data_IF_363387472403
#
_entry.id   IF_363387472403
#
_cell.length_a   1.000
_cell.length_b   1.000
_cell.length_c   1.000
_cell.angle_alpha   90.00
_cell.angle_beta   90.00
_cell.angle_gamma   90.00
#
_symmetry.space_group_name_H-M   'P 1'
#
loop_
_entity.id
_entity.type
_entity.pdbx_description
1 polymer ?
#
# COMPACT_ATOMS: atom_id res chain seq x y z
N UNK A 1 11.56 2.18 16.06
CA UNK A 1 10.72 3.28 15.84
C UNK A 1 9.62 2.96 16.71
N UNK A 2 8.66 3.57 17.02
CA UNK A 2 7.52 3.26 17.19
C UNK A 2 6.44 3.27 16.08
N UNK A 3 5.51 2.19 15.60
CA UNK A 3 4.68 1.70 14.43
C UNK A 3 3.97 3.29 13.88
N UNK A 4 3.12 3.72 15.08
CA UNK A 4 2.41 5.23 15.28
C UNK A 4 3.32 6.43 14.50
N UNK A 5 4.68 6.90 14.54
CA UNK A 5 5.60 7.46 14.65
C UNK A 5 6.26 6.97 12.90
N UNK A 6 6.75 5.67 12.53
CA UNK A 6 6.57 5.60 11.27
C UNK A 6 5.33 5.97 10.53
N UNK A 7 4.03 5.60 10.80
CA UNK A 7 2.60 5.66 9.93
C UNK A 7 2.78 6.88 9.87
N UNK A 8 2.90 7.94 10.84
CA UNK A 8 2.53 9.18 10.80
C UNK A 8 3.86 10.13 9.29
N UNK A 9 4.95 9.93 10.11
CA UNK A 9 6.25 10.47 9.14
C UNK A 9 6.06 10.22 7.63
N UNK A 10 5.71 8.32 7.33
CA UNK A 10 5.27 7.84 6.25
C UNK A 10 4.03 8.96 5.39
N UNK A 11 3.12 9.07 6.17
CA UNK A 11 1.72 9.13 5.68
C UNK A 11 2.43 10.84 4.68
N UNK A 12 3.27 11.89 5.46
CA UNK A 12 3.09 13.09 5.22
C UNK A 12 4.47 13.21 4.10
N UNK A 13 4.80 12.21 3.36
CA UNK A 13 5.91 11.78 2.19
C UNK A 13 4.93 11.80 0.87
N UNK A 14 5.37 12.54 -0.01
CA UNK A 14 5.45 12.25 -1.26
C UNK A 14 5.62 10.78 -1.41
N UNK A 15 4.79 9.94 -2.61
CA UNK A 15 5.14 8.52 -3.20
C UNK A 15 4.20 8.06 -3.82
N UNK A 16 3.42 9.08 -5.07
CA UNK A 16 2.71 8.96 -6.28
C UNK A 16 3.19 7.96 -6.97
N UNK A 17 2.63 6.59 -7.44
CA UNK A 17 3.38 5.55 -8.08
C UNK A 17 3.97 6.16 -9.46
N UNK A 18 5.46 5.82 -9.28
CA UNK A 18 6.76 6.31 -10.77
C UNK A 18 7.27 7.90 -9.80
N UNK A 19 6.89 8.06 -8.43
CA UNK A 19 7.48 9.33 -7.82
C UNK A 19 7.74 8.69 -6.42
N UNK A 20 8.43 7.36 -5.93
CA UNK A 20 8.05 7.15 -4.31
C UNK A 20 9.38 7.23 -3.82
N UNK A 21 10.73 8.34 -4.29
CA UNK A 21 12.36 8.02 -4.17
C UNK A 21 12.01 8.80 -2.88
N UNK A 22 11.01 9.60 -2.44
CA UNK A 22 10.85 10.55 -1.06
C UNK A 22 10.86 9.58 0.07
N UNK A 23 9.80 8.53 -0.03
CA UNK A 23 9.11 7.60 1.15
C UNK A 23 9.89 6.43 0.77
N UNK A 24 10.73 6.54 -0.30
CA UNK A 24 11.25 5.18 -0.43
C UNK A 24 12.73 4.82 0.31
N UNK A 25 13.59 5.80 0.52
CA UNK A 25 14.82 6.85 1.18
C UNK A 25 13.97 6.54 3.14
N UNK A 26 12.85 7.04 3.09
CA UNK A 26 12.43 6.99 4.71
C UNK A 26 12.50 5.80 5.18
N UNK A 27 11.65 4.70 4.03
CA UNK A 27 11.48 3.58 4.35
C UNK A 27 12.93 2.87 4.41
N UNK A 28 14.01 2.75 3.51
CA UNK A 28 15.07 1.94 3.76
C UNK A 28 15.70 2.62 4.46
N UNK A 29 15.55 4.06 5.33
CA UNK A 29 16.19 4.11 6.47
C UNK A 29 16.15 3.72 7.87
N UNK A 30 14.55 3.49 7.69
CA UNK A 30 14.07 2.77 8.88
C UNK A 30 14.27 1.50 8.60
N UNK A 31 14.52 0.57 7.71
CA UNK A 31 15.03 -0.97 7.37
C UNK A 31 16.42 -1.10 8.07
N UNK A 32 17.33 0.17 7.98
CA UNK A 32 18.53 -0.05 7.91
C UNK A 32 19.37 -0.70 9.38
N UNK A 33 18.80 -0.09 10.87
CA UNK A 33 19.11 -0.91 11.62
C UNK A 33 18.68 -2.21 12.17
N UNK A 34 17.68 -3.15 11.22
CA UNK A 34 17.30 -4.22 11.79
C UNK A 34 17.91 -5.38 10.63
N UNK A 35 18.52 -4.61 9.48
CA UNK A 35 18.71 -5.77 8.38
C UNK A 35 20.08 -5.50 8.05
N UNK A 36 20.68 -6.66 7.52
CA UNK A 36 21.90 -6.80 7.43
C UNK A 36 22.55 -6.28 6.31
N UNK A 37 21.13 -6.26 4.94
CA UNK A 37 21.45 -5.25 3.69
C UNK A 37 20.53 -4.70 3.15
N UNK A 38 20.35 -3.23 3.00
CA UNK A 38 19.10 -2.54 2.69
C UNK A 38 19.70 -2.09 1.54
N UNK A 39 18.93 -1.53 0.26
CA UNK A 39 19.13 -1.15 -0.82
C UNK A 39 17.53 -0.31 -1.73
N UNK A 40 17.84 0.52 -2.53
CA UNK A 40 16.76 0.41 -2.90
C UNK A 40 16.74 0.51 -4.62
N UNK A 41 15.84 -0.67 -5.31
CA UNK A 41 15.84 -0.81 -6.53
C UNK A 41 16.45 0.53 -7.52
N UNK A 42 16.39 0.28 -9.10
CA UNK A 42 16.21 1.41 -9.84
C UNK A 42 14.41 2.14 -10.17
N UNK A 43 13.76 1.26 -9.78
CA UNK A 43 12.02 1.57 -9.71
C UNK A 43 11.77 2.51 -8.53
N UNK A 44 12.91 2.31 -7.32
CA UNK A 44 12.30 2.90 -6.48
C UNK A 44 12.21 1.93 -5.52
N UNK A 45 11.66 0.83 -5.60
CA UNK A 45 11.70 0.25 -4.50
C UNK A 45 12.44 -0.79 -3.39
N UNK A 46 12.06 -0.40 -2.16
CA UNK A 46 13.15 -0.96 -0.91
C UNK A 46 13.44 -2.36 -1.11
N UNK A 47 14.70 -2.67 -0.49
CA UNK A 47 14.81 -4.30 -0.60
C UNK A 47 15.66 -4.26 0.45
N UNK A 48 15.35 -4.93 1.64
CA UNK A 48 15.52 -5.02 3.06
C UNK A 48 16.08 -6.36 3.00
N UNK A 49 17.44 -7.16 3.49
CA UNK A 49 17.97 -8.08 4.23
C UNK A 49 18.17 -8.88 5.43
N UNK A 50 17.44 -9.92 6.02
CA UNK A 50 17.66 -10.46 6.82
C UNK A 50 18.72 -11.94 6.68
N UNK A 51 19.57 -11.82 6.30
CA UNK A 51 20.64 -13.04 5.81
C UNK A 51 20.10 -14.44 6.69
N UNK A 52 20.04 -15.48 5.91
CA UNK A 52 19.60 -16.50 6.89
C UNK A 52 20.82 -17.69 5.81
N UNK A 53 20.32 -19.01 6.07
CA UNK A 53 21.07 -20.27 5.07
C UNK A 53 19.91 -21.05 5.16
N UNK A 54 18.54 -20.72 4.81
CA UNK A 54 17.36 -21.67 4.58
C UNK A 54 16.86 -21.55 3.28
N UNK A 55 15.48 -20.96 3.17
CA UNK A 55 14.65 -20.99 1.90
C UNK A 55 14.48 -19.18 1.98
N UNK A 56 15.04 -19.15 0.64
CA UNK A 56 14.73 -17.28 0.38
C UNK A 56 13.24 -17.41 0.27
N UNK A 57 13.03 -16.04 1.24
CA UNK A 57 11.37 -16.07 1.43
C UNK A 57 10.82 -14.25 1.25
N UNK A 58 10.11 -13.96 0.00
CA UNK A 58 10.19 -12.47 -0.47
C UNK A 58 8.98 -12.23 0.67
N UNK A 59 8.83 -11.01 1.44
CA UNK A 59 7.98 -10.20 2.13
C UNK A 59 7.78 -8.97 1.75
N UNK A 60 6.66 -9.08 1.02
CA UNK A 60 6.22 -8.09 -0.04
C UNK A 60 5.13 -6.93 0.73
N UNK A 61 5.21 -6.00 0.49
CA UNK A 61 3.85 -4.55 0.52
C UNK A 61 4.35 -3.43 -0.13
N UNK A 62 3.26 -2.88 -0.75
CA UNK A 62 3.65 -1.78 -1.51
C UNK A 62 3.84 -0.23 -1.05
N UNK A 63 4.67 0.62 -1.22
CA UNK A 63 5.43 1.75 -0.69
C UNK A 63 4.34 3.54 -1.53
N UNK A 64 3.82 3.17 -2.55
CA UNK A 64 3.42 3.79 -3.16
C UNK A 64 1.54 4.45 -3.38
N UNK A 65 1.50 5.05 -4.12
CA UNK A 65 0.34 5.69 -3.10
C UNK A 65 -0.83 6.27 -4.31
N UNK A 66 -2.14 6.34 -5.27
CA UNK A 66 -2.86 6.80 -5.43
C UNK A 66 -2.49 7.97 -6.00
N UNK A 67 -3.07 8.95 -6.58
CA UNK A 67 -2.97 10.47 -6.92
C UNK A 67 -3.44 11.05 -8.35
N UNK A 68 -3.02 12.24 -8.20
CA UNK A 68 -3.04 13.33 -9.78
C UNK A 68 -1.97 13.51 -9.95
N UNK A 69 -2.27 13.73 -11.79
CA UNK A 69 -0.75 14.50 -12.37
C UNK A 69 -1.54 15.33 -13.53
N UNK A 70 -0.70 16.31 -13.40
CA UNK A 70 -1.01 17.42 -13.94
C UNK A 70 -1.39 17.26 -15.37
N UNK A 71 -2.62 17.28 -16.44
CA UNK A 71 -2.35 17.21 -17.85
C UNK A 71 -2.82 17.99 -18.79
N UNK A 72 -3.25 19.61 -17.98
CA UNK A 72 -3.13 20.79 -19.05
C UNK A 72 -3.30 21.71 -17.92
N UNK A 73 -2.82 22.61 -18.01
CA UNK A 73 -2.31 23.95 -17.76
C UNK A 73 -3.69 25.13 -18.61
N UNK A 74 -4.57 25.62 -18.19
CA UNK A 74 -5.91 26.15 -18.28
C UNK A 74 -5.23 27.91 -18.59
N UNK A 75 -5.93 28.63 -20.05
CA UNK A 75 -5.82 30.03 -19.56
C UNK A 75 -5.59 31.11 -18.76
N UNK A 76 -6.31 30.62 -17.92
CA UNK A 76 -6.39 31.14 -16.56
C UNK A 76 -5.87 30.64 -15.20
N UNK A 77 -4.79 29.55 -15.91
CA UNK A 77 -3.93 29.41 -14.89
C UNK A 77 -5.00 27.84 -14.02
N UNK A 78 -5.80 27.23 -14.27
CA UNK A 78 -6.18 26.10 -13.53
C UNK A 78 -5.93 24.69 -13.97
N UNK A 79 -5.23 24.13 -13.06
CA UNK A 79 -4.55 23.00 -13.87
C UNK A 79 -5.89 21.68 -13.97
N UNK A 80 -5.39 21.19 -14.98
CA UNK A 80 -6.43 19.88 -15.56
C UNK A 80 -5.62 18.59 -14.94
N UNK A 81 -6.19 17.59 -14.82
CA UNK A 81 -5.87 16.64 -14.05
C UNK A 81 -6.12 15.08 -14.89
N UNK A 82 -4.81 14.11 -14.53
CA UNK A 82 -5.37 12.76 -14.84
C UNK A 82 -5.09 12.01 -13.75
N UNK A 83 -6.17 10.79 -13.32
CA UNK A 83 -5.56 9.87 -12.26
C UNK A 83 -4.31 8.99 -12.64
N UNK A 84 -3.98 8.79 -11.46
CA UNK A 84 -2.58 7.84 -11.21
C UNK A 84 -3.17 6.88 -10.30
N UNK A 85 -3.51 5.67 -10.39
CA UNK A 85 -4.12 4.60 -9.69
C UNK A 85 -5.70 4.54 -9.84
N UNK A 86 -5.87 3.95 -8.82
CA UNK A 86 -7.43 3.56 -8.55
C UNK A 86 -8.46 4.92 -8.06
N UNK A 87 -8.27 6.02 -8.40
CA UNK A 87 -8.57 7.81 -7.45
C UNK A 87 -10.16 7.81 -7.79
N UNK A 88 -11.04 7.63 -7.19
CA UNK A 88 -12.64 7.94 -7.23
C UNK A 88 -12.85 9.25 -7.46
N UNK A 89 -13.23 10.03 -8.96
CA UNK A 89 -13.51 11.42 -9.04
C UNK A 89 -14.68 12.17 -7.95
N UNK A 90 -15.31 11.08 -7.31
CA UNK A 90 -16.63 12.01 -6.37
C UNK A 90 -15.80 12.08 -4.62
N UNK A 91 -15.03 11.99 -4.61
CA UNK A 91 -14.23 11.80 -3.68
C UNK A 91 -13.57 13.62 -3.73
N UNK A 92 -13.30 14.24 -4.83
CA UNK A 92 -11.93 14.69 -4.96
C UNK A 92 -12.69 16.56 -4.80
N UNK A 93 -13.61 16.51 -5.14
CA UNK A 93 -14.73 17.70 -5.07
C UNK A 93 -14.36 18.77 -3.65
N UNK A 94 -13.95 19.69 -3.67
CA UNK A 94 -13.38 20.40 -2.03
C UNK A 94 -12.48 19.96 -1.55
N UNK A 95 -11.69 18.75 -2.02
CA UNK A 95 -10.08 18.18 -1.68
C UNK A 95 -9.18 19.43 -1.55
N UNK A 96 -7.90 19.41 -0.93
CA UNK A 96 -6.69 20.07 -0.66
C UNK A 96 -6.03 19.00 -1.64
N UNK A 97 -5.01 19.36 -2.32
CA UNK A 97 -3.88 18.92 -2.85
C UNK A 97 -2.35 19.31 -2.78
N UNK A 98 -2.10 18.78 -3.07
CA UNK A 98 -0.40 19.29 -3.12
C UNK A 98 0.16 18.81 -4.35
N UNK A 99 0.93 19.58 -5.15
CA UNK A 99 1.34 19.87 -6.29
C UNK A 99 2.70 20.19 -5.80
N UNK A 100 3.73 19.01 -6.74
CA UNK A 100 5.21 18.98 -6.90
C UNK A 100 5.70 19.56 -8.21
N UNK A 101 5.51 20.73 -8.32
CA UNK A 101 6.26 21.32 -9.50
C UNK A 101 7.35 21.88 -8.98
N UNK A 102 8.16 22.89 -9.27
CA UNK A 102 9.50 23.73 -8.93
C UNK A 102 9.62 23.84 -7.53
N UNK A 103 8.39 24.40 -7.10
CA UNK A 103 8.12 24.49 -5.90
C UNK A 103 7.00 23.49 -5.01
N UNK A 104 6.87 23.54 -4.28
CA UNK A 104 5.90 22.62 -3.53
C UNK A 104 4.66 23.50 -3.26
N UNK A 105 3.05 23.26 -4.08
CA UNK A 105 2.09 24.17 -4.16
C UNK A 105 1.15 23.80 -3.22
N UNK A 106 0.21 24.18 -2.48
CA UNK A 106 -0.76 24.20 -2.09
C UNK A 106 -1.85 24.34 -3.06
N UNK A 107 -2.98 23.84 -3.33
CA UNK A 107 -4.05 23.53 -4.13
C UNK A 107 -5.55 23.08 -3.93
N UNK A 108 -6.15 23.30 -4.50
CA UNK A 108 -7.81 22.99 -4.00
C UNK A 108 -8.52 22.37 -5.32
N UNK A 109 -9.44 21.25 -5.21
CA UNK A 109 -9.92 20.71 -6.44
C UNK A 109 -11.10 21.28 -6.36
N UNK A 110 -11.56 21.80 -7.56
CA UNK A 110 -12.56 23.08 -8.14
C UNK A 110 -13.68 22.03 -8.54
N UNK A 111 -14.79 22.39 -8.49
CA UNK A 111 -15.72 21.54 -9.54
C UNK A 111 -17.01 22.72 -9.76
N UNK A 112 -17.73 22.83 -10.97
CA UNK A 112 -19.05 23.34 -11.37
C UNK A 112 -19.97 23.52 -9.67
N UNK A 113 -19.92 24.47 -8.96
CA UNK A 113 -21.15 24.97 -7.90
C UNK A 113 -22.54 23.94 -8.29
N UNK A 114 -23.01 23.58 -7.52
CA UNK A 114 -24.11 22.22 -7.48
C UNK A 114 -25.27 23.36 -8.28
N UNK A 115 -25.76 24.85 -7.96
CA UNK A 115 -26.72 25.78 -7.96
C UNK A 115 -25.97 26.02 -9.13
N UNK A 116 -24.74 26.10 -10.58
CA UNK A 116 -25.18 26.03 -11.59
C UNK A 116 -25.21 24.88 -12.23
N UNK A 117 -25.33 23.86 -11.74
CA UNK A 117 -25.35 22.77 -12.66
C UNK A 117 -26.96 22.68 -13.26
N UNK A 118 -27.59 22.16 -14.43
CA UNK A 118 -28.81 22.00 -14.94
C UNK A 118 -29.03 20.65 -13.85
N UNK A 119 -30.49 20.19 -14.36
CA UNK A 119 -31.35 19.31 -13.77
C UNK A 119 -30.32 17.83 -14.26
N UNK A 120 -30.12 17.99 -15.43
CA UNK A 120 -29.61 16.79 -16.18
C UNK A 120 -27.57 16.58 -15.59
N UNK A 121 -27.13 17.43 -15.11
CA UNK A 121 -25.94 17.50 -14.80
C UNK A 121 -25.98 17.20 -13.43
N UNK A 122 -26.52 17.32 -12.06
CA UNK A 122 -27.33 17.09 -11.13
C UNK A 122 -27.59 16.02 -10.54
N UNK A 123 -27.81 14.86 -11.79
CA UNK A 123 -28.21 13.33 -11.59
C UNK A 123 -26.94 12.61 -12.06
N UNK A 124 -25.92 13.26 -12.32
CA UNK A 124 -24.54 12.78 -12.69
C UNK A 124 -23.78 12.85 -11.33
N UNK A 125 -22.71 12.08 -11.42
CA UNK A 125 -21.22 12.08 -10.55
C UNK A 125 -20.44 12.64 -11.51
N UNK A 126 -19.99 13.78 -10.86
CA UNK A 126 -18.37 14.17 -11.82
C UNK A 126 -17.75 13.57 -12.50
N UNK A 127 -17.23 14.04 -13.48
CA UNK A 127 -16.07 13.31 -14.68
C UNK A 127 -14.68 13.93 -13.72
N UNK A 128 -13.87 13.39 -13.92
CA UNK A 128 -12.47 14.10 -14.12
C UNK A 128 -12.64 15.11 -14.96
N UNK A 129 -12.52 15.33 -16.08
CA UNK A 129 -12.49 16.50 -17.21
C UNK A 129 -13.78 17.50 -16.67
N UNK A 130 -14.54 17.35 -15.61
CA UNK A 130 -15.06 18.24 -14.84
C UNK A 130 -14.27 19.32 -13.85
N UNK A 131 -13.49 18.63 -13.43
CA UNK A 131 -12.60 19.01 -11.90
C UNK A 131 -11.51 19.76 -12.49
N UNK A 132 -10.64 20.67 -11.74
CA UNK A 132 -9.59 21.27 -12.08
C UNK A 132 -8.97 21.63 -10.62
N UNK A 133 -7.63 22.00 -10.51
CA UNK A 133 -7.22 22.33 -9.21
C UNK A 133 -6.67 23.80 -9.45
N UNK A 134 -7.11 24.50 -8.62
CA UNK A 134 -6.94 25.84 -8.19
C UNK A 134 -5.87 26.28 -7.51
N UNK A 135 -4.66 27.15 -7.73
CA UNK A 135 -3.27 27.36 -6.85
C UNK A 135 -3.76 29.07 -6.24
N UNK A 136 -4.45 29.60 -6.66
CA UNK A 136 -4.75 31.10 -5.94
C UNK A 136 -3.79 31.72 -7.05
N UNK A 137 -3.15 31.63 -7.65
CA UNK A 137 -2.45 32.15 -8.49
C UNK A 137 -2.89 32.78 -10.32
N UNK A 138 -2.28 33.74 -10.32
CA UNK A 138 -2.26 34.35 -12.27
C UNK A 138 -1.60 33.32 -13.13
N UNK A 139 -2.22 32.73 -13.99
CA UNK A 139 -1.95 32.16 -15.04
C UNK A 139 -0.05 32.02 -15.63
N UNK A 140 0.06 33.05 -15.59
CA UNK A 140 1.39 33.29 -15.28
C UNK A 140 2.55 32.74 -14.77
N UNK A 141 2.21 32.84 -13.52
CA UNK A 141 2.94 32.16 -12.29
C UNK A 141 3.00 31.25 -11.82
N UNK A 142 1.77 30.40 -12.11
CA UNK A 142 1.38 28.79 -12.51
C UNK A 142 2.48 28.29 -13.47
N UNK A 143 2.03 28.80 -14.72
CA UNK A 143 2.94 28.73 -15.87
C UNK A 143 4.65 28.50 -15.80
N UNK A 144 5.49 29.21 -14.44
CA UNK A 144 6.54 29.52 -13.88
C UNK A 144 6.71 27.99 -13.32
N UNK A 145 5.78 27.67 -12.32
CA UNK A 145 6.50 27.10 -11.35
C UNK A 145 6.13 25.40 -11.52
N UNK A 146 4.39 25.41 -12.16
CA UNK A 146 4.21 24.07 -12.66
C UNK A 146 4.21 23.30 -14.28
N UNK A 147 4.37 22.47 -14.17
CA UNK A 147 4.30 21.62 -15.59
C UNK A 147 3.33 20.53 -15.71
N UNK A 148 3.18 20.14 -16.91
CA UNK A 148 2.44 19.46 -17.47
C UNK A 148 3.30 17.65 -17.30
N UNK A 149 2.84 17.18 -16.41
CA UNK A 149 3.44 15.88 -15.88
C UNK A 149 3.58 15.96 -14.38
N UNK A 150 3.49 17.26 -13.50
CA UNK A 150 4.04 17.12 -12.59
C UNK A 150 3.50 16.76 -11.49
N UNK A 151 3.59 15.76 -10.34
CA UNK A 151 2.82 14.59 -9.50
C UNK A 151 1.47 16.07 -8.75
N UNK A 152 0.85 15.10 -8.19
CA UNK A 152 -0.23 15.94 -6.96
C UNK A 152 -0.66 14.82 -6.27
N UNK A 153 -0.62 14.77 -5.05
CA UNK A 153 -0.74 14.21 -3.99
C UNK A 153 -2.25 14.49 -3.33
N UNK A 154 -3.02 13.73 -2.61
CA UNK A 154 -4.00 14.24 -2.17
C UNK A 154 -4.03 14.54 -0.36
N UNK A 155 -4.40 15.50 -0.08
CA UNK A 155 -3.85 15.83 1.94
C UNK A 155 -4.66 15.02 2.29
N UNK A 156 -4.25 14.24 3.35
CA UNK A 156 -4.74 13.32 4.16
C UNK A 156 -3.75 13.57 5.24
N UNK A 157 -4.38 13.89 6.42
CA UNK A 157 -3.56 13.69 7.84
C UNK A 157 -3.51 12.33 8.58
N UNK A 158 -2.50 12.31 9.58
CA UNK A 158 -2.87 10.98 10.22
C UNK A 158 -3.47 11.66 11.47
N UNK A 159 -4.54 11.21 11.77
CA UNK A 159 -5.79 11.31 12.91
C UNK A 159 -5.66 10.13 13.98
N UNK A 160 -5.55 10.14 15.08
CA UNK A 160 -6.11 8.99 16.32
C UNK A 160 -7.49 9.09 16.25
N UNK A 161 -7.65 8.10 16.29
CA UNK A 161 -9.59 7.77 16.47
C UNK A 161 -9.77 7.09 17.80
N UNK A 162 -10.67 6.85 18.80
CA UNK A 162 -11.21 6.06 19.57
C UNK A 162 -10.98 4.72 19.21
N UNK A 163 -10.72 3.93 20.64
CA UNK A 163 -10.56 2.57 20.65
C UNK A 163 -9.50 1.79 19.57
N UNK A 164 -8.31 2.44 19.73
CA UNK A 164 -7.19 2.17 18.78
C UNK A 164 -6.92 2.23 17.08
N UNK A 165 -8.35 2.68 16.70
CA UNK A 165 -8.53 2.97 15.54
C UNK A 165 -7.52 4.49 15.09
N UNK A 166 -7.24 4.55 13.66
CA UNK A 166 -6.39 5.48 13.01
C UNK A 166 -6.46 5.38 12.01
N UNK A 167 -7.00 6.99 11.45
CA UNK A 167 -7.56 7.37 9.63
C UNK A 167 -6.01 7.89 8.98
N UNK A 168 -5.80 7.97 8.10
CA UNK A 168 -4.57 8.50 7.29
C UNK A 168 -5.08 8.43 5.79
N UNK A 169 -4.34 8.90 4.77
CA UNK A 169 -3.95 8.39 4.09
C UNK A 169 -3.09 7.44 3.56
N UNK A 170 -2.93 6.66 2.41
CA UNK A 170 -1.70 5.73 2.74
C UNK A 170 -2.02 4.93 3.63
N UNK A 171 -3.12 4.28 4.50
CA UNK A 171 -2.96 3.13 4.77
C UNK A 171 -3.26 2.09 3.99
N UNK A 172 -3.66 1.93 2.63
CA UNK A 172 -3.41 1.66 2.19
C UNK A 172 -1.48 2.15 0.81
N UNK A 173 -0.57 1.46 0.79
CA UNK A 173 -0.75 0.00 1.64
C UNK A 173 0.33 0.23 2.75
N UNK A 174 0.82 1.79 3.29
CA UNK A 174 1.90 1.64 4.27
C UNK A 174 1.61 1.35 5.39
N UNK A 175 0.49 0.63 5.75
CA UNK A 175 0.26 0.15 7.14
C UNK A 175 1.08 -1.07 6.67
N UNK A 176 0.83 -1.93 5.97
CA UNK A 176 1.86 -3.14 5.44
C UNK A 176 2.89 -3.41 5.13
N UNK A 177 3.38 -1.89 5.17
CA UNK A 177 4.97 -1.59 4.82
C UNK A 177 5.55 -1.48 6.59
N UNK A 178 4.59 -0.64 7.40
CA UNK A 178 4.58 -0.86 8.82
C UNK A 178 4.55 -2.15 9.40
N UNK A 179 3.43 -3.23 9.21
CA UNK A 179 3.75 -4.59 9.65
C UNK A 179 4.98 -5.27 9.43
N UNK A 180 5.59 -4.49 7.59
CA UNK A 180 7.22 -5.65 7.81
C UNK A 180 7.84 -5.39 8.86
N UNK A 181 8.01 -3.88 8.71
CA UNK A 181 9.47 -3.51 9.71
C UNK A 181 8.71 -3.95 10.96
N UNK A 182 7.57 -3.98 11.66
CA UNK A 182 6.97 -4.24 12.67
C UNK A 182 8.09 -5.79 12.89
N UNK A 183 7.87 -6.47 12.13
CA UNK A 183 8.25 -8.25 12.00
C UNK A 183 9.49 -8.24 12.03
N UNK A 184 10.17 -7.23 11.35
CA UNK A 184 11.77 -7.61 11.46
C UNK A 184 12.27 -6.99 12.67
N UNK A 185 11.64 -6.19 13.44
CA UNK A 185 12.15 -5.76 14.84
C UNK A 185 11.87 -7.03 15.71
N UNK A 186 10.76 -7.38 15.59
CA UNK A 186 10.16 -8.76 16.67
C UNK A 186 11.79 -9.81 16.10
N UNK A 187 12.08 -10.33 15.07
CA UNK A 187 12.56 -11.14 14.54
C UNK A 187 14.17 -10.75 14.78
N UNK A 188 14.39 -9.82 15.17
CA UNK A 188 15.87 -9.38 16.40
C UNK A 188 16.35 -10.44 17.31
N UNK A 189 14.66 -10.96 18.23
CA UNK A 189 14.87 -11.56 19.18
C UNK A 189 14.94 -13.17 18.95
N UNK A 190 14.62 -13.30 17.63
CA UNK A 190 14.29 -14.88 17.36
C UNK A 190 14.83 -15.42 16.33
N UNK A 191 15.75 -16.18 16.43
CA UNK A 191 16.56 -16.93 15.41
C UNK A 191 15.35 -17.41 14.01
N UNK A 192 16.11 -17.32 12.98
CA UNK A 192 14.90 -17.84 11.79
C UNK A 192 16.55 -18.77 11.29
N UNK A 193 16.10 -19.49 10.38
CA UNK A 193 16.96 -20.31 9.10
C UNK A 193 16.70 -19.77 7.90
N UNK A 194 15.11 -18.97 7.62
CA UNK A 194 15.01 -18.55 6.38
C UNK A 194 15.96 -17.57 6.10
N UNK A 195 16.01 -16.67 4.76
CA UNK A 195 16.53 -15.37 4.03
C UNK A 195 16.11 -14.98 3.80
N UNK A 196 15.19 -13.67 4.67
CA UNK A 196 14.28 -13.09 4.49
C UNK A 196 14.93 -11.50 3.73
N UNK A 197 13.41 -11.05 2.90
CA UNK A 197 13.82 -10.05 2.30
C UNK A 197 12.50 -9.66 2.32
N UNK A 198 12.70 -8.59 2.69
CA UNK A 198 11.70 -7.58 3.12
C UNK A 198 11.63 -6.64 2.02
N UNK A 199 10.47 -6.12 1.48
CA UNK A 199 10.51 -5.30 0.28
C UNK A 199 9.27 -5.16 0.38
N UNK A 200 9.17 -3.29 0.27
CA UNK A 200 8.19 -2.07 -0.22
C UNK A 200 7.86 -1.71 -1.52
N UNK A 201 7.74 -2.83 -2.16
CA UNK A 201 7.17 -2.60 -3.82
C UNK A 201 6.91 -1.28 -4.35
N UNK A 202 7.63 -0.77 -5.23
CA UNK A 202 6.85 0.44 -6.22
C UNK A 202 5.98 0.37 -7.10
N UNK A 203 4.93 1.27 -7.69
CA UNK A 203 4.31 0.91 -8.59
C UNK A 203 3.18 -0.01 -8.65
N UNK A 204 2.61 -0.57 -7.34
CA UNK A 204 1.52 -1.80 -7.13
C UNK A 204 0.05 -1.05 -7.95
N UNK A 205 -0.15 0.32 -7.30
CA UNK A 205 -1.34 1.10 -7.98
C UNK A 205 -1.72 1.23 -9.23
N UNK A 206 -0.51 0.66 -9.73
CA UNK A 206 -0.37 0.75 -12.11
C UNK A 206 0.08 -0.40 -11.99
N UNK A 207 0.07 -1.36 -11.56
CA UNK A 207 0.57 -2.65 -12.60
C UNK A 207 1.51 -3.82 -11.61
N UNK A 208 2.21 -3.71 -10.75
CA UNK A 208 2.86 -4.48 -9.68
C UNK A 208 4.18 -4.60 -10.42
N UNK A 209 4.69 -3.50 -11.12
CA UNK A 209 5.79 -4.00 -11.85
C UNK A 209 7.49 -3.99 -10.80
N UNK A 210 6.64 -3.01 -9.02
CA UNK A 210 7.61 -3.33 -7.95
C UNK A 210 7.90 -4.68 -7.95
N UNK A 211 6.73 -5.29 -7.29
CA UNK A 211 6.97 -6.71 -6.91
C UNK A 211 7.53 -7.44 -8.14
N UNK A 212 7.15 -7.25 -9.03
CA UNK A 212 7.70 -8.11 -10.56
C UNK A 212 9.38 -7.82 -10.68
N UNK A 213 10.12 -6.68 -10.36
CA UNK A 213 11.13 -6.94 -10.62
C UNK A 213 11.90 -6.78 -9.36
N UNK A 214 11.81 -6.97 -8.31
CA UNK A 214 11.72 -7.40 -6.86
C UNK A 214 12.05 -8.74 -6.52
N UNK A 215 11.16 -9.25 -7.23
CA UNK A 215 10.92 -10.91 -7.12
C UNK A 215 12.30 -11.33 -7.96
N UNK A 216 12.25 -10.98 -9.28
CA UNK A 216 12.87 -11.32 -10.32
C UNK A 216 14.27 -11.31 -9.74
N UNK A 217 14.70 -9.96 -9.41
CA UNK A 217 16.43 -10.00 -8.74
C UNK A 217 16.60 -10.63 -7.37
N UNK A 218 15.42 -11.08 -6.48
CA UNK A 218 15.44 -11.57 -5.18
C UNK A 218 15.54 -13.61 -5.45
N UNK A 219 14.99 -13.48 -6.51
CA UNK A 219 14.45 -14.99 -6.92
C UNK A 219 14.32 -15.68 -5.29
N UNK A 220 12.94 -15.22 -5.37
CA UNK A 220 12.59 -16.06 -3.85
C UNK A 220 11.91 -17.52 -4.37
N UNK A 221 11.91 -18.21 -2.93
CA UNK A 221 11.48 -20.00 -3.03
C UNK A 221 9.97 -20.17 -2.62
N UNK A 222 9.86 -18.98 -2.10
CA UNK A 222 8.19 -17.84 -1.79
C UNK A 222 7.92 -16.54 -1.14
N UNK A 223 6.50 -16.35 -1.48
CA UNK A 223 6.25 -15.15 -1.19
C UNK A 223 4.99 -14.94 -0.49
N UNK A 224 5.34 -14.00 0.96
CA UNK A 224 4.37 -13.44 1.53
C UNK A 224 3.77 -12.28 1.29
N UNK A 225 3.08 -11.83 0.64
CA UNK A 225 2.73 -10.21 0.53
C UNK A 225 1.43 -9.76 1.19
N UNK A 226 1.91 -8.69 2.03
CA UNK A 226 0.77 -7.88 2.59
C UNK A 226 0.25 -7.00 1.44
N UNK A 227 -1.54 -6.69 1.82
CA UNK A 227 -1.64 -5.87 1.29
C UNK A 227 -2.97 -5.17 2.23
N UNK A 228 -3.54 -4.61 2.00
CA UNK A 228 -5.20 -3.87 2.77
C UNK A 228 -6.40 -4.61 1.96
N UNK A 229 -7.28 -4.92 3.12
CA UNK A 229 -9.08 -5.80 2.37
C UNK A 229 -9.93 -5.02 2.27
N UNK A 230 -11.66 -5.20 2.45
CA UNK A 230 -12.45 -4.30 2.75
C UNK A 230 -12.63 -4.46 4.41
N UNK A 231 -12.93 -3.63 5.05
CA UNK A 231 -13.56 -3.61 6.77
C UNK A 231 -14.98 -3.02 6.21
N UNK A 232 -15.69 -4.27 7.48
CA UNK A 232 -16.85 -3.49 7.74
C UNK A 232 -17.39 -2.18 7.83
N UNK A 233 -18.24 -1.71 6.81
CA UNK A 233 -18.69 -0.21 6.64
C UNK A 233 -20.24 0.03 6.56
N UNK A 234 -20.98 1.09 6.69
CA UNK A 234 -22.41 0.99 6.27
C UNK A 234 -22.43 0.88 5.06
N UNK A 235 -23.34 -0.05 4.68
CA UNK A 235 -23.69 0.15 3.20
C UNK A 235 -22.33 -0.93 2.61
N UNK A 236 -21.46 -1.77 3.04
CA UNK A 236 -20.62 -3.06 2.44
C UNK A 236 -21.29 -4.22 2.76
N UNK A 237 -21.25 -4.74 1.70
CA UNK A 237 -22.05 -6.39 1.70
C UNK A 237 -21.12 -7.25 2.89
N UNK A 238 -22.28 -8.03 3.61
CA UNK A 238 -21.34 -8.79 4.61
C UNK A 238 -20.09 -10.46 4.36
N UNK A 239 -20.60 -10.19 2.89
CA UNK A 239 -19.34 -11.23 2.23
C UNK A 239 -18.17 -10.84 1.53
N UNK A 240 -18.24 -9.25 1.67
CA UNK A 240 -16.44 -8.61 1.03
C UNK A 240 -16.19 -7.51 1.78
N UNK A 241 -16.76 -8.38 2.88
CA UNK A 241 -15.63 -7.23 4.30
C UNK A 241 -15.75 -7.56 5.57
N UNK A 242 -14.76 -7.73 6.21
CA UNK A 242 -13.68 -8.13 7.24
C UNK A 242 -14.64 -7.22 8.67
N UNK A 243 -13.90 -7.44 9.77
CA UNK A 243 -13.47 -7.08 10.74
C UNK A 243 -12.51 -6.19 10.82
N UNK A 244 -12.74 -5.41 11.09
CA UNK A 244 -11.47 -4.49 11.01
C UNK A 244 -10.27 -4.72 12.31
N UNK A 245 -11.06 -5.73 13.43
CA UNK A 245 -9.94 -5.53 14.67
C UNK A 245 -8.89 -6.88 14.31
N UNK A 246 -9.28 -7.81 13.61
CA UNK A 246 -8.08 -8.92 13.46
C UNK A 246 -7.46 -9.52 11.54
N UNK A 247 -6.59 -9.14 11.33
CA UNK A 247 -6.23 -9.71 10.10
C UNK A 247 -6.52 -10.93 9.14
N UNK A 248 -7.09 -10.67 7.83
CA UNK A 248 -7.69 -11.90 6.70
C UNK A 248 -6.24 -12.48 6.68
N UNK A 249 -6.60 -13.92 6.31
CA UNK A 249 -5.73 -14.92 5.73
C UNK A 249 -6.58 -15.43 4.48
N UNK A 250 -6.02 -14.67 3.08
CA UNK A 250 -6.37 -15.29 2.17
C UNK A 250 -6.54 -16.50 1.44
N UNK A 251 -7.65 -17.00 0.90
CA UNK A 251 -7.46 -18.39 0.03
C UNK A 251 -7.85 -17.78 -1.72
N UNK A 252 -7.08 -18.61 -2.17
CA UNK A 252 -7.68 -18.45 -3.84
C UNK A 252 -6.76 -19.09 -5.19
N UNK A 253 -7.09 -18.94 -6.30
CA UNK A 253 -6.50 -19.64 -7.71
C UNK A 253 -4.60 -19.06 -7.60
N UNK A 254 -4.57 -17.96 -7.18
CA UNK A 254 -3.35 -17.73 -7.25
C UNK A 254 -2.44 -17.82 -5.88
N UNK A 255 -2.67 -18.25 -4.67
CA UNK A 255 -2.60 -18.86 -3.54
C UNK A 255 -2.35 -19.91 -3.52
N UNK A 256 -1.00 -20.18 -2.81
CA UNK A 256 -0.29 -21.42 -2.45
C UNK A 256 -1.52 -21.93 -1.12
N UNK A 257 -1.88 -23.36 -1.73
CA UNK A 257 -2.42 -23.73 -0.69
C UNK A 257 -2.03 -24.12 0.71
N UNK A 258 -0.84 -24.86 0.34
CA UNK A 258 0.11 -25.65 1.41
C UNK A 258 0.15 -24.50 2.38
N UNK A 259 0.94 -23.45 1.92
CA UNK A 259 1.56 -22.06 2.17
C UNK A 259 0.22 -21.66 3.34
N UNK A 260 -0.70 -21.40 2.04
CA UNK A 260 -1.76 -20.66 3.25
C UNK A 260 -2.56 -21.34 4.81
N UNK A 261 -2.30 -22.72 4.60
CA UNK A 261 -2.59 -24.07 5.75
C UNK A 261 -1.88 -23.50 6.69
N UNK A 262 -0.86 -23.50 6.40
CA UNK A 262 0.96 -23.26 7.21
C UNK A 262 0.96 -22.15 8.27
N UNK A 263 0.16 -20.80 7.43
CA UNK A 263 -0.41 -19.90 8.05
C UNK A 263 -1.14 -19.50 8.97
N UNK A 264 -1.99 -20.48 8.42
CA UNK A 264 -3.64 -20.55 9.70
C UNK A 264 -2.79 -21.11 10.53
N UNK A 265 -2.28 -22.19 10.49
CA UNK A 265 -1.96 -23.37 11.69
C UNK A 265 -0.71 -22.49 12.32
N UNK A 266 -0.32 -21.39 12.21
CA UNK A 266 1.00 -20.90 12.75
C UNK A 266 0.00 -19.41 13.89
N UNK A 267 -0.93 -19.20 13.09
CA UNK A 267 -1.81 -18.11 13.77
C UNK A 267 -2.28 -19.11 15.09
N UNK A 268 -3.17 -19.93 14.85
CA UNK A 268 -3.93 -20.50 16.04
C UNK A 268 -2.92 -21.43 16.97
N UNK A 269 -1.46 -21.74 16.39
CA UNK A 269 -0.33 -22.16 17.75
C UNK A 269 -0.03 -20.98 18.44
N UNK A 270 -0.23 -19.58 17.86
CA UNK A 270 0.49 -18.33 18.62
C UNK A 270 -0.66 -17.50 19.25
N UNK A 271 -1.90 -18.02 19.09
CA UNK A 271 -3.31 -17.61 19.53
C UNK A 271 -4.06 -16.27 19.17
N UNK A 272 -3.29 -16.10 17.74
CA UNK A 272 -3.58 -15.02 16.69
C UNK A 272 -5.23 -15.14 16.15
N UNK A 273 -5.69 -14.17 16.65
CA UNK A 273 -6.85 -14.20 15.52
C UNK A 273 -7.51 -13.76 14.40
N UNK A 274 -7.59 -14.53 13.12
CA UNK A 274 -7.63 -13.68 11.66
C UNK A 274 -9.00 -14.57 10.88
N UNK A 275 -9.64 -13.61 10.22
CA UNK A 275 -10.65 -14.22 9.41
C UNK A 275 -10.14 -14.88 8.29
N UNK A 276 -10.87 -15.75 7.27
CA UNK A 276 -10.50 -15.98 6.11
C UNK A 276 -11.18 -15.44 5.20
N UNK A 277 -10.47 -15.32 3.90
CA UNK A 277 -10.49 -14.55 3.23
C UNK A 277 -11.10 -14.81 1.48
N UNK A 278 -11.89 -15.46 0.94
CA UNK A 278 -12.32 -15.97 -0.49
C UNK A 278 -12.10 -15.53 -1.35
N UNK A 279 -10.73 -15.56 -2.26
CA UNK A 279 -10.52 -14.71 -3.37
C UNK A 279 -10.50 -15.57 -4.63
N UNK A 280 -11.98 -15.81 -4.97
CA UNK A 280 -11.78 -16.85 -6.41
C UNK A 280 -11.32 -16.08 -8.01
N UNK A 281 -10.73 -15.18 -7.71
CA UNK A 281 -10.52 -14.12 -9.04
C UNK A 281 -9.26 -14.19 -8.61
N UNK A 282 -8.30 -13.29 -8.96
CA UNK A 282 -6.90 -12.22 -8.64
C UNK A 282 -7.77 -11.90 -7.44
N UNK A 283 -5.80 -11.67 -6.88
CA UNK A 283 -6.07 -10.80 -5.21
C UNK A 283 -6.44 -9.75 -6.02
N UNK A 284 -5.40 -8.80 -6.82
CA UNK A 284 -5.30 -7.40 -6.94
C UNK A 284 -4.75 -6.69 -6.18
N UNK A 285 -3.45 -7.45 -5.72
CA UNK A 285 -2.56 -7.05 -5.05
C UNK A 285 -0.64 -7.34 -5.76
N UNK A 286 0.35 -7.41 -5.17
CA UNK A 286 1.54 -8.11 -5.54
C UNK A 286 1.78 -9.59 -5.57
N UNK A 287 0.45 -10.32 -5.07
CA UNK A 287 0.69 -11.25 -5.22
C UNK A 287 0.71 -12.02 -6.35
N UNK A 288 -0.64 -11.26 -6.83
CA UNK A 288 -1.00 -12.15 -8.56
C UNK A 288 0.71 -11.56 -9.32
N UNK A 289 1.53 -10.60 -9.07
CA UNK A 289 2.48 -10.15 -10.04
C UNK A 289 3.37 -10.82 -9.35
N UNK A 290 4.14 -11.26 -8.53
CA UNK A 290 4.84 -12.21 -7.76
C UNK A 290 5.22 -13.57 -8.49
N UNK A 291 3.71 -14.22 -8.49
CA UNK A 291 3.23 -15.66 -8.84
C UNK A 291 4.00 -15.85 -9.81
N UNK A 292 3.61 -14.95 -10.96
CA UNK A 292 4.05 -15.03 -12.04
C UNK A 292 5.94 -14.98 -12.74
N UNK A 293 6.79 -14.67 -11.44
CA UNK A 293 7.91 -13.81 -11.65
C UNK A 293 8.70 -15.35 -11.97
N UNK A 294 9.76 -15.20 -13.08
CA UNK A 294 10.49 -16.41 -13.07
C UNK A 294 9.87 -17.64 -13.46
N UNK A 295 9.61 -18.68 -12.98
CA UNK A 295 9.47 -20.35 -13.22
C UNK A 295 8.00 -20.51 -12.06
N UNK A 296 7.48 -19.05 -11.56
CA UNK A 296 6.83 -19.05 -10.69
C UNK A 296 7.42 -19.33 -9.57
N UNK A 297 6.07 -17.90 -8.33
CA UNK A 297 6.91 -18.41 -6.82
C UNK A 297 5.55 -18.49 -6.05
N UNK A 298 5.66 -19.78 -5.33
CA UNK A 298 4.31 -19.72 -4.66
C UNK A 298 4.10 -18.73 -3.66
N UNK A 299 2.93 -18.29 -3.45
CA UNK A 299 2.44 -16.76 -2.74
C UNK A 299 1.83 -17.12 -1.83
N UNK A 300 1.49 -16.34 -0.05
CA UNK A 300 0.29 -16.45 0.68
C UNK A 300 0.35 -14.63 0.85
N UNK A 301 -1.31 -14.57 1.27
CA UNK A 301 -1.55 -13.33 1.29
C UNK A 301 -2.50 -12.95 2.76
N UNK A 302 -1.85 -12.13 3.02
CA UNK A 302 -1.57 -11.63 4.81
C UNK A 302 -2.89 -10.07 4.72
N UNK A 303 -3.83 -9.96 4.88
CA UNK A 303 -4.44 -8.69 4.29
C UNK A 303 -4.81 -8.20 5.76
N UNK A 304 -4.71 -6.45 5.93
CA UNK A 304 -5.17 -5.45 7.04
C UNK A 304 -6.84 -5.42 6.33
N UNK A 305 -7.42 -5.10 6.79
CA UNK A 305 -8.74 -4.51 6.84
C UNK A 305 -9.11 -3.75 7.20
N UNK A 306 -9.29 -2.71 6.44
CA UNK A 306 -9.40 -0.68 6.22
C UNK A 306 -10.93 -0.54 5.41
N UNK A 307 -10.72 0.80 6.05
CA UNK A 307 -12.35 1.39 5.77
C UNK A 307 -11.61 2.43 5.00
N UNK A 308 -12.68 2.76 3.46
CA UNK A 308 -12.61 3.68 2.60
C UNK A 308 -11.05 3.72 1.69
N UNK A 309 -11.19 3.06 2.09
CA UNK A 309 -9.45 2.16 0.96
C UNK A 309 -10.01 3.72 -0.02
N UNK A 310 -8.75 3.79 -0.84
CA UNK A 310 -8.53 4.65 -2.16
C UNK A 310 -9.17 6.23 -1.65
N UNK A 311 -9.00 6.67 0.01
CA UNK A 311 -9.27 8.14 0.26
C UNK A 311 -8.01 8.64 0.96
N UNK A 312 -8.55 9.95 1.43
CA UNK A 312 -7.98 10.62 2.06
C UNK A 312 -7.49 10.02 3.79
N UNK A 313 -8.58 9.16 4.14
CA UNK A 313 -9.33 9.25 5.34
C UNK A 313 -8.87 7.11 5.48
N UNK A 314 -8.73 6.42 5.56
CA UNK A 314 -8.13 5.09 5.36
C UNK A 314 -8.44 4.80 6.93
N UNK A 315 -9.11 3.96 7.33
CA UNK A 315 -9.21 3.92 8.78
C UNK A 315 -9.22 2.33 8.79
N UNK A 316 -7.77 2.19 10.29
CA UNK A 316 -7.55 0.75 9.95
C UNK A 316 -7.56 0.27 11.80
N UNK A 317 -7.38 -0.55 12.42
CA UNK A 317 -6.94 -0.81 13.83
C UNK A 317 -5.60 -0.74 13.88
N UNK A 318 -4.99 -0.85 14.92
CA UNK A 318 -3.86 -0.52 15.30
C UNK A 318 -3.21 -2.21 15.94
N UNK A 319 -4.55 -2.55 16.72
CA UNK A 319 -4.32 -4.41 16.79
C UNK A 319 -4.37 -5.22 16.00
N UNK A 320 -5.23 -4.84 15.03
CA UNK A 320 -5.09 -5.93 13.66
C UNK A 320 -3.48 -5.89 13.25
N UNK A 321 -3.30 -4.16 13.10
CA UNK A 321 -1.46 -4.17 12.55
C UNK A 321 -0.43 -4.76 13.49
N UNK A 322 -0.73 -4.94 14.63
CA UNK A 322 0.19 -5.29 15.75
C UNK A 322 -0.06 -6.99 15.48
N UNK A 323 -1.03 -7.84 15.41
CA UNK A 323 -1.54 -9.31 15.12
C UNK A 323 -1.02 -9.62 14.09
N UNK A 324 -1.09 -9.07 12.96
CA UNK A 324 -0.37 -9.21 11.71
C UNK A 324 1.29 -9.35 11.83
N UNK A 325 1.77 -8.14 12.44
CA UNK A 325 3.02 -8.13 12.10
C UNK A 325 3.70 -9.19 13.39
N UNK A 326 2.77 -9.77 13.94
CA UNK A 326 3.03 -10.71 15.12
C UNK A 326 3.32 -12.33 14.58
N UNK A 327 1.99 -12.27 13.73
CA UNK A 327 1.75 -13.50 12.83
C UNK A 327 2.64 -13.68 11.96
N UNK A 328 3.00 -12.59 10.45
CA UNK A 328 4.29 -12.58 9.96
C UNK A 328 5.64 -13.24 10.60
N UNK A 329 6.15 -12.33 11.66
CA UNK A 329 7.64 -12.81 12.13
C UNK A 329 7.20 -14.25 12.83
N UNK A 330 5.87 -14.58 13.33
CA UNK A 330 6.21 -16.01 13.89
C UNK A 330 5.99 -17.12 12.56
N UNK A 331 5.58 -16.68 11.61
CA UNK A 331 5.72 -17.53 10.02
C UNK A 331 7.41 -17.82 9.89
N UNK A 332 7.46 -16.21 10.03
CA UNK A 332 9.20 -16.50 9.26
C UNK A 332 9.96 -16.88 10.16
N UNK A 333 9.74 -17.30 11.53
CA UNK A 333 10.75 -18.22 12.26
C UNK A 333 10.14 -19.65 12.11
N UNK A 334 8.90 -19.84 11.81
CA UNK A 334 8.95 -21.14 11.13
C UNK A 334 9.80 -21.83 10.17
N UNK A 335 9.87 -21.57 9.34
CA UNK A 335 10.07 -21.44 7.84
C UNK A 335 11.59 -22.18 8.19
N UNK A 336 11.87 -23.44 7.35
CA UNK A 336 12.89 -24.27 7.78
C UNK A 336 13.01 -25.02 5.85
N UNK A 337 13.55 -25.64 5.64
CA UNK A 337 14.20 -26.17 4.14
C UNK A 337 13.42 -27.06 3.73
N UNK A 338 12.44 -27.77 4.54
CA UNK A 338 11.04 -28.63 4.89
C UNK A 338 10.20 -27.96 4.10
N UNK A 339 9.96 -26.49 4.15
CA UNK A 339 8.51 -25.78 3.52
C UNK A 339 8.94 -25.87 2.21
N UNK A 340 9.92 -25.68 1.70
CA UNK A 340 10.55 -25.92 -0.30
C UNK A 340 9.79 -27.95 -0.20
N UNK A 341 10.33 -28.84 0.00
CA UNK A 341 10.39 -29.67 -0.12
C UNK A 341 9.21 -30.54 -0.01
N UNK A 342 7.92 -29.83 0.63
CA UNK A 342 6.52 -30.07 0.98
C UNK A 342 5.56 -29.28 0.31
N UNK A 343 5.62 -28.54 -0.47
CA UNK A 343 5.07 -27.18 -1.04
C UNK A 343 4.19 -28.47 -2.28
N UNK A 344 4.48 -29.98 -3.03
CA UNK A 344 3.48 -30.44 -3.22
C UNK A 344 3.84 -32.47 -3.19
N UNK A 345 2.89 -32.17 -1.90
CA UNK A 345 2.25 -33.28 -1.24
C UNK A 345 1.36 -33.93 -2.21
#
# INVERSE_FOLDING_TARGET
MRTEDFLRESAALPGLSGNEQAVARYIADAFRPLCDEVRIDPLSSVIARIQGRGPKVMLCAHLDEIGLMVSRIEEDGALRIGHVGGVDPRILPGMRVTVYGRETLLGVVGAKAPHLLTAEERKKNYKEEDLYIDLGMPAERVRQLVQIGDCVTLEGGFTKLLNGRYAMKTADDRSCVAILLRAAELLQRVDTAADLYFVASCQEEVGGYGAMTAGFGVDPDMGIVLDVTHAKAPGTPEYEAFSIESPTIARGPFLHPVLTARLEEIAKANNIQFQQEIVPRYTSTDADDLEAVRGGVPCMLLSLPVRYMHTSVETFDMRALEESARLLAACCAAIDDTWRDDLWI
#
